data_IF_289791796912
#
_entry.id   IF_289791796912
#
_cell.length_a   1.000
_cell.length_b   1.000
_cell.length_c   1.000
_cell.angle_alpha   90.00
_cell.angle_beta   90.00
_cell.angle_gamma   90.00
#
_symmetry.space_group_name_H-M   'P 1'
#
loop_
_entity.id
_entity.type
_entity.pdbx_description
1 polymer ?
#
# COMPACT_ATOMS: atom_id res chain seq x y z
N UNK A 1 13.63 24.54 18.16
CA UNK A 1 11.87 24.59 17.41
C UNK A 1 11.24 23.42 18.27
N UNK A 2 10.01 23.65 18.57
CA UNK A 2 9.48 22.96 19.82
C UNK A 2 9.18 21.48 19.12
N UNK A 3 9.39 20.45 19.90
CA UNK A 3 9.74 18.93 19.76
C UNK A 3 8.42 18.29 19.31
N UNK A 4 7.20 18.66 19.58
CA UNK A 4 5.87 18.67 18.76
C UNK A 4 5.60 19.13 17.25
N UNK A 5 6.10 20.47 17.21
CA UNK A 5 6.24 21.00 15.70
C UNK A 5 7.54 20.54 14.45
N UNK A 6 8.57 20.03 15.56
CA UNK A 6 9.30 19.13 14.20
C UNK A 6 9.12 17.67 14.05
N UNK A 7 8.14 17.24 15.11
CA UNK A 7 7.53 16.09 14.82
C UNK A 7 6.17 16.38 13.79
N UNK A 8 5.19 17.24 13.34
CA UNK A 8 4.34 17.40 12.73
C UNK A 8 4.90 18.21 11.13
N UNK A 9 6.18 18.48 11.29
CA UNK A 9 6.79 18.71 9.86
C UNK A 9 7.73 17.67 9.40
N UNK A 10 8.11 16.89 9.97
CA UNK A 10 8.51 15.58 9.64
C UNK A 10 7.10 14.87 9.19
N UNK A 11 6.25 14.69 9.85
CA UNK A 11 4.56 14.07 9.25
C UNK A 11 4.18 14.62 8.27
N UNK A 12 4.34 15.66 8.16
CA UNK A 12 3.73 16.84 6.53
C UNK A 12 4.55 16.19 5.75
N UNK A 13 6.03 16.09 5.65
CA UNK A 13 6.91 15.74 4.46
C UNK A 13 7.04 14.61 4.27
N UNK A 14 6.61 13.41 5.02
CA UNK A 14 6.66 11.96 5.06
C UNK A 14 5.55 11.55 4.26
N UNK A 15 4.47 12.16 4.63
CA UNK A 15 3.05 11.95 3.90
C UNK A 15 2.89 12.59 2.63
N UNK A 16 3.53 14.04 2.45
CA UNK A 16 3.51 14.62 0.90
C UNK A 16 4.39 13.67 -0.20
N UNK A 17 5.98 13.25 0.43
CA UNK A 17 6.44 12.01 -0.66
C UNK A 17 5.00 11.05 -0.49
N UNK A 18 5.28 10.34 0.30
CA UNK A 18 4.19 9.01 -0.07
C UNK A 18 3.66 9.32 -1.23
N UNK A 19 2.09 10.40 -0.58
CA UNK A 19 0.80 10.96 -1.23
C UNK A 19 1.51 11.47 -2.94
N UNK A 20 2.56 11.55 -3.16
CA UNK A 20 2.95 11.94 -4.48
C UNK A 20 3.38 10.66 -4.86
N UNK A 21 4.10 10.56 -4.58
CA UNK A 21 4.93 9.16 -5.69
C UNK A 21 3.32 7.92 -5.69
N UNK A 22 2.71 7.79 -4.41
CA UNK A 22 1.82 7.00 -4.39
C UNK A 22 0.36 7.29 -5.48
N UNK A 23 0.14 8.70 -5.33
CA UNK A 23 -0.66 9.17 -6.73
C UNK A 23 -0.30 8.77 -8.36
N UNK A 24 1.02 8.93 -8.42
CA UNK A 24 1.75 8.92 -9.85
C UNK A 24 1.73 7.42 -9.80
N UNK A 25 1.62 6.24 -8.73
CA UNK A 25 1.36 4.45 -9.12
C UNK A 25 0.74 4.12 -9.06
N UNK A 26 -0.60 5.00 -8.67
CA UNK A 26 -2.06 4.35 -8.64
C UNK A 26 -2.37 4.31 -9.76
N UNK A 27 -2.37 5.39 -10.77
CA UNK A 27 -3.01 5.07 -12.43
C UNK A 27 -2.37 4.42 -13.16
N UNK A 28 -1.29 4.14 -13.18
CA UNK A 28 -0.75 3.63 -14.38
C UNK A 28 -0.08 2.44 -13.74
N UNK A 29 -0.02 2.04 -12.35
CA UNK A 29 0.78 0.68 -11.83
C UNK A 29 -0.07 -0.40 -11.69
N UNK A 30 -0.94 0.29 -10.60
CA UNK A 30 -2.03 -0.65 -9.61
C UNK A 30 -3.40 -0.53 -10.52
N UNK A 31 -4.39 0.11 -11.08
CA UNK A 31 -5.00 0.59 -11.46
C UNK A 31 -5.06 0.31 -12.91
N UNK A 32 -3.99 -0.13 -13.68
CA UNK A 32 -3.15 -0.55 -15.27
C UNK A 32 -5.00 -1.42 -15.95
N UNK A 33 -6.04 -0.49 -16.50
CA UNK A 33 -6.79 -1.31 -16.54
C UNK A 33 -7.25 -2.51 -17.53
N UNK A 34 -5.75 -2.04 -18.63
CA UNK A 34 -5.42 -3.11 -19.57
C UNK A 34 -4.72 -4.69 -19.48
N UNK A 35 -5.09 -4.78 -17.68
CA UNK A 35 -4.74 -6.20 -17.24
C UNK A 35 -5.90 -6.83 -17.24
N UNK A 36 -7.12 -5.79 -16.90
CA UNK A 36 -8.22 -6.58 -16.79
C UNK A 36 -9.13 -6.71 -18.35
N UNK A 37 -8.53 -5.93 -18.82
CA UNK A 37 -9.00 -6.36 -20.51
C UNK A 37 -8.53 -7.73 -21.47
N UNK A 38 -7.19 -8.24 -20.43
CA UNK A 38 -6.38 -9.43 -21.17
C UNK A 38 -6.75 -10.31 -20.24
N UNK A 39 -7.53 -11.47 -20.79
CA UNK A 39 -8.00 -12.63 -19.61
C UNK A 39 -7.25 -13.68 -18.94
N UNK A 40 -6.07 -13.66 -19.58
CA UNK A 40 -4.82 -14.05 -18.93
C UNK A 40 -3.78 -13.45 -17.77
N UNK A 41 -4.22 -12.41 -17.42
CA UNK A 41 -3.50 -11.21 -17.15
C UNK A 41 -4.40 -10.90 -15.97
N UNK A 42 -5.47 -10.73 -15.88
CA UNK A 42 -6.39 -10.50 -14.71
C UNK A 42 -5.92 -10.80 -13.67
N UNK A 43 -5.14 -12.22 -12.87
CA UNK A 43 -4.54 -12.12 -11.71
C UNK A 43 -3.19 -10.99 -11.11
N UNK A 44 -2.60 -10.55 -12.21
CA UNK A 44 -1.45 -9.82 -12.61
C UNK A 44 -2.17 -8.18 -11.66
N UNK A 45 -3.17 -7.68 -11.58
CA UNK A 45 -4.03 -6.99 -11.56
C UNK A 45 -3.87 -6.46 -9.31
N UNK A 46 -4.12 -8.10 -9.54
CA UNK A 46 -4.06 -8.27 -7.51
C UNK A 46 -3.36 -9.05 -6.81
N UNK A 47 -2.04 -9.04 -7.76
CA UNK A 47 -0.83 -9.80 -7.72
C UNK A 47 -0.19 -8.27 -7.32
N UNK A 48 0.25 -7.36 -8.07
CA UNK A 48 0.72 -6.34 -8.25
C UNK A 48 1.30 -5.42 -7.20
N UNK A 49 0.31 -5.25 -6.42
CA UNK A 49 0.32 -4.95 -4.92
C UNK A 49 1.12 -5.23 -3.90
N UNK A 50 0.98 -6.73 -3.76
CA UNK A 50 1.69 -7.31 -2.79
C UNK A 50 3.27 -7.72 -3.25
N UNK A 51 3.14 -7.17 -4.84
CA UNK A 51 4.21 -7.58 -5.65
C UNK A 51 5.40 -5.97 -5.17
N UNK A 52 4.71 -5.18 -5.30
CA UNK A 52 5.10 -3.63 -5.00
C UNK A 52 5.35 -3.54 -3.02
N UNK A 53 4.17 -4.09 -2.43
CA UNK A 53 4.76 -4.02 -0.98
C UNK A 53 5.49 -5.16 -1.11
N UNK A 54 5.94 -6.01 -1.42
CA UNK A 54 7.09 -6.59 -0.78
C UNK A 54 8.42 -6.06 -1.32
N UNK A 55 8.19 -5.56 -2.59
CA UNK A 55 9.99 -4.50 -3.06
C UNK A 55 10.24 -3.83 -1.88
N UNK A 56 9.08 -2.56 -1.75
CA UNK A 56 9.09 -1.86 -0.52
C UNK A 56 9.97 -2.87 0.66
N UNK A 57 9.40 -3.55 1.17
CA UNK A 57 9.96 -4.43 2.45
C UNK A 57 11.32 -4.75 2.03
N UNK A 58 11.89 -5.06 1.05
CA UNK A 58 13.10 -5.69 0.83
C UNK A 58 13.72 -4.29 0.75
N UNK A 59 13.72 -3.10 0.32
CA UNK A 59 14.52 -1.73 0.09
C UNK A 59 14.20 -1.42 1.49
N UNK A 60 13.57 -1.48 2.05
CA UNK A 60 13.60 -1.28 3.53
C UNK A 60 14.33 -1.92 4.59
N UNK A 61 14.56 -3.22 4.52
CA UNK A 61 15.33 -4.25 4.77
C UNK A 61 16.84 -3.90 4.25
N UNK A 62 17.22 -3.28 2.89
CA UNK A 62 18.77 -3.08 2.79
C UNK A 62 18.91 -1.70 3.01
N UNK A 63 17.77 -0.92 2.55
CA UNK A 63 18.58 0.51 3.42
C UNK A 63 18.67 0.63 4.77
N UNK A 64 18.22 -0.20 5.65
CA UNK A 64 17.92 0.22 7.09
C UNK A 64 19.10 0.66 7.72
N UNK A 65 20.22 0.77 7.56
CA UNK A 65 21.31 1.18 8.19
C UNK A 65 22.17 2.45 7.42
N UNK A 66 21.35 3.09 6.02
CA UNK A 66 21.84 4.54 5.76
C UNK A 66 20.92 5.09 6.17
N UNK A 67 19.77 5.32 5.78
CA UNK A 67 18.79 6.77 6.09
C UNK A 67 17.58 6.62 6.70
N UNK A 68 17.59 7.09 7.79
CA UNK A 68 16.57 7.03 8.22
C UNK A 68 15.10 7.65 7.69
N UNK A 69 15.02 8.82 7.54
CA UNK A 69 13.78 9.08 6.73
C UNK A 69 13.21 8.05 4.97
N UNK A 70 14.77 7.58 4.54
CA UNK A 70 14.35 6.63 3.12
C UNK A 70 13.64 5.22 3.84
N UNK A 71 14.18 4.56 5.32
CA UNK A 71 13.57 3.67 5.89
C UNK A 71 12.04 3.85 5.99
N UNK A 72 11.72 5.12 6.42
CA UNK A 72 10.71 5.05 6.76
C UNK A 72 9.25 5.45 5.86
N UNK A 73 10.18 6.01 4.98
CA UNK A 73 9.12 6.30 3.52
C UNK A 73 8.78 4.73 2.93
N UNK A 74 10.08 4.34 2.75
CA UNK A 74 10.10 2.54 2.16
C UNK A 74 9.18 1.53 3.30
N UNK A 75 8.84 1.67 4.30
CA UNK A 75 8.33 0.79 5.02
C UNK A 75 6.38 1.23 4.87
N UNK A 76 6.33 2.98 5.02
CA UNK A 76 5.36 3.70 4.82
C UNK A 76 4.98 2.72 3.45
N UNK A 77 5.12 2.82 2.49
CA UNK A 77 4.81 1.95 1.10
C UNK A 77 4.39 0.26 1.24
N UNK A 78 5.44 -0.04 1.83
CA UNK A 78 5.17 -1.38 1.83
C UNK A 78 4.01 -1.45 2.61
N UNK A 79 3.52 -0.82 3.83
CA UNK A 79 2.72 -1.19 4.86
C UNK A 79 0.88 -0.51 3.66
N UNK A 80 0.95 0.17 2.82
CA UNK A 80 -0.18 0.80 2.48
C UNK A 80 -0.48 0.09 0.89
N UNK A 81 0.73 -0.82 0.32
CA UNK A 81 0.46 -1.43 -0.80
C UNK A 81 -0.23 -3.17 -0.21
N UNK A 82 0.69 -3.32 0.99
CA UNK A 82 0.02 -4.44 1.50
C UNK A 82 -1.47 -4.09 1.81
N UNK A 83 -1.71 -3.25 2.48
CA UNK A 83 -3.15 -3.12 2.79
C UNK A 83 -3.60 -2.98 1.68
N UNK A 84 -3.63 -2.27 0.52
CA UNK A 84 -4.27 -1.89 -1.01
C UNK A 84 -4.64 -3.75 -1.31
N UNK A 85 -3.32 -4.12 -1.00
CA UNK A 85 -3.28 -5.78 -2.01
C UNK A 85 -4.99 -6.60 -0.55
N UNK A 86 -4.67 -6.16 0.58
CA UNK A 86 -5.86 -6.97 1.46
C UNK A 86 -6.84 -6.40 1.27
N UNK A 87 -7.26 -5.22 1.19
CA UNK A 87 -8.55 -4.37 0.60
C UNK A 87 -9.10 -5.33 -0.74
N UNK A 88 -8.18 -5.16 -2.04
CA UNK A 88 -8.75 -5.37 -3.10
C UNK A 88 -8.99 -6.96 -3.10
N UNK A 89 -8.40 -8.10 -2.24
CA UNK A 89 -8.94 -9.39 -2.55
C UNK A 89 -9.99 -9.81 -1.53
N UNK A 90 -10.42 -8.99 -0.76
CA UNK A 90 -11.54 -8.97 0.51
C UNK A 90 -12.70 -8.45 -0.04
N UNK A 91 -12.48 -7.07 -0.74
CA UNK A 91 -13.57 -5.74 -1.70
C UNK A 91 -13.99 -7.11 -2.64
N UNK A 92 -15.55 -7.10 -2.84
CA UNK A 92 -16.47 -7.88 -3.95
C UNK A 92 -16.69 -7.04 -5.30
N UNK A 93 -15.63 -7.00 -6.10
CA UNK A 93 -16.17 -6.63 -7.27
C UNK A 93 -17.31 -6.75 -7.79
N UNK A 94 -18.24 -5.84 -8.75
CA UNK A 94 -19.29 -6.08 -8.94
C UNK A 94 -19.88 -7.02 -10.16
N UNK A 95 -18.56 -6.91 -10.72
CA UNK A 95 -18.43 -8.42 -11.82
C UNK A 95 -17.66 -10.03 -11.07
N UNK A 96 -18.88 -10.54 -11.02
CA UNK A 96 -18.64 -11.75 -10.17
C UNK A 96 -17.42 -12.70 -10.90
N UNK A 97 -17.44 -12.65 -12.19
CA UNK A 97 -16.64 -13.15 -13.16
C UNK A 97 -15.00 -12.41 -12.94
N UNK A 98 -14.95 -11.28 -12.47
CA UNK A 98 -13.52 -10.68 -12.55
C UNK A 98 -12.91 -11.61 -10.99
N UNK A 99 -13.30 -12.09 -10.17
CA UNK A 99 -13.18 -12.23 -8.91
C UNK A 99 -12.09 -13.62 -8.56
N UNK A 100 -10.88 -12.70 -7.99
CA UNK A 100 -9.71 -13.84 -7.98
C UNK A 100 -10.48 -15.22 -7.52
N UNK A 101 -9.82 -16.73 -8.09
CA UNK A 101 -10.22 -17.81 -7.79
C UNK A 101 -9.33 -17.84 -6.34
N UNK A 102 -9.99 -18.84 -5.61
CA UNK A 102 -9.89 -19.20 -3.99
C UNK A 102 -8.09 -19.61 -3.88
N UNK A 103 -7.68 -20.34 -4.91
CA UNK A 103 -6.28 -20.03 -4.82
C UNK A 103 -5.25 -19.19 -4.42
N UNK A 104 -5.81 -18.43 -5.22
CA UNK A 104 -4.69 -17.04 -5.73
C UNK A 104 -5.36 -16.35 -4.48
N UNK A 105 -6.40 -16.30 -3.57
CA UNK A 105 -6.85 -15.61 -2.34
C UNK A 105 -5.97 -16.02 -1.40
N UNK A 106 -6.01 -17.19 -1.16
CA UNK A 106 -5.12 -17.97 -0.25
C UNK A 106 -3.52 -17.79 -0.36
N UNK A 107 -2.91 -17.46 -1.78
CA UNK A 107 -1.63 -17.42 -2.09
C UNK A 107 -1.19 -16.08 -1.60
N UNK A 108 -1.95 -14.91 -1.90
CA UNK A 108 -1.80 -13.69 -1.44
C UNK A 108 -2.26 -13.46 -0.32
N UNK A 109 -2.55 -14.04 0.57
CA UNK A 109 -2.83 -13.84 2.11
C UNK A 109 -1.93 -15.25 2.85
N UNK A 110 -1.40 -16.19 2.10
CA UNK A 110 -0.01 -16.67 2.92
C UNK A 110 1.00 -15.20 2.52
N UNK A 111 1.12 -14.94 1.46
CA UNK A 111 2.43 -13.77 1.10
C UNK A 111 2.05 -12.47 1.98
N UNK A 112 1.17 -12.44 2.10
CA UNK A 112 0.72 -11.04 3.30
C UNK A 112 0.89 -11.34 4.70
N UNK A 113 0.90 -12.97 5.54
CA UNK A 113 1.08 -13.15 6.64
C UNK A 113 3.11 -13.34 6.80
N UNK A 114 3.38 -13.48 6.28
CA UNK A 114 5.18 -13.64 5.75
C UNK A 114 5.42 -12.10 6.21
N UNK A 115 4.92 -11.38 4.86
CA UNK A 115 5.39 -9.88 5.46
C UNK A 115 4.78 -9.14 6.23
N UNK A 116 3.79 -9.46 6.93
CA UNK A 116 3.26 -8.83 8.17
C UNK A 116 4.35 -9.60 9.21
N UNK A 117 4.68 -10.90 9.04
CA UNK A 117 5.66 -11.38 10.02
C UNK A 117 7.14 -10.70 10.40
N UNK A 118 7.73 -10.43 9.07
CA UNK A 118 8.70 -9.46 8.52
C UNK A 118 8.51 -8.09 9.32
N UNK A 119 7.76 -7.83 9.09
CA UNK A 119 7.60 -6.26 9.56
C UNK A 119 7.54 -6.03 11.19
N UNK A 120 6.50 -6.65 11.38
CA UNK A 120 6.40 -7.18 13.08
C UNK A 120 8.17 -7.25 13.84
N UNK A 121 8.83 -8.57 13.76
CA UNK A 121 9.67 -9.00 14.00
C UNK A 121 11.15 -8.57 13.34
N UNK A 122 11.35 -8.03 12.20
CA UNK A 122 12.58 -6.92 12.12
C UNK A 122 12.49 -6.21 11.79
N UNK A 123 11.74 -5.02 10.91
CA UNK A 123 11.48 -3.76 10.90
C UNK A 123 10.99 -2.98 12.23
N UNK A 124 9.83 -3.49 13.06
CA UNK A 124 9.40 -2.49 13.53
C UNK A 124 10.36 -2.38 14.70
N UNK A 125 10.53 -3.23 15.46
CA UNK A 125 11.75 -3.76 16.57
C UNK A 125 12.58 -3.04 16.45
N UNK A 126 13.36 -2.06 15.41
CA UNK A 126 14.69 -1.69 14.76
C UNK A 126 14.06 -0.07 14.61
N UNK A 127 12.76 0.38 15.00
CA UNK A 127 12.39 1.72 15.03
C UNK A 127 12.23 2.06 16.38
N UNK A 128 12.52 3.59 16.64
CA UNK A 128 12.39 4.48 17.67
C UNK A 128 11.03 4.73 17.89
N UNK A 129 10.33 4.71 19.46
CA UNK A 129 9.03 4.83 19.18
C UNK A 129 8.31 6.12 18.35
N UNK A 130 9.18 7.33 18.37
CA UNK A 130 8.31 8.32 17.54
C UNK A 130 8.83 8.01 16.26
N UNK A 131 9.72 7.06 15.41
CA UNK A 131 9.65 6.66 14.08
C UNK A 131 8.61 5.79 14.02
N UNK A 132 7.70 4.66 14.56
CA UNK A 132 6.48 4.52 14.32
C UNK A 132 5.51 4.84 14.55
N UNK A 133 5.26 5.83 15.56
CA UNK A 133 4.22 6.28 15.37
C UNK A 133 4.38 7.20 14.03
N UNK A 134 5.46 7.98 13.51
CA UNK A 134 5.20 8.23 11.91
C UNK A 134 4.91 7.61 10.68
N UNK A 135 5.51 6.43 10.93
CA UNK A 135 4.99 5.17 9.78
C UNK A 135 3.60 4.90 10.09
N UNK A 136 3.31 4.61 11.38
CA UNK A 136 1.35 4.46 11.93
C UNK A 136 0.45 5.66 11.29
N UNK A 137 0.97 6.50 11.92
CA UNK A 137 -0.03 8.29 11.18
C UNK A 137 0.29 8.33 10.13
N UNK A 138 1.24 8.31 9.08
CA UNK A 138 1.59 8.51 7.59
C UNK A 138 0.98 7.39 7.11
N UNK A 139 1.33 6.26 7.60
CA UNK A 139 0.00 4.90 6.80
C UNK A 139 -1.03 5.11 7.01
N UNK A 140 -2.19 5.24 8.02
CA UNK A 140 -3.47 5.80 7.99
C UNK A 140 -3.98 7.08 7.68
N UNK A 141 -2.97 8.01 6.92
CA UNK A 141 -3.27 9.39 6.67
C UNK A 141 -3.58 8.73 5.06
N UNK A 142 -2.51 8.09 4.44
CA UNK A 142 -2.49 7.77 3.09
C UNK A 142 -3.67 7.19 2.83
N UNK A 143 -4.44 5.59 3.66
CA UNK A 143 -5.41 4.95 3.77
C UNK A 143 -6.17 5.47 3.75
N UNK A 144 -7.09 6.30 4.29
CA UNK A 144 -7.86 7.02 4.56
C UNK A 144 -8.41 8.05 2.85
N UNK A 145 -6.97 8.78 2.38
CA UNK A 145 -7.47 9.15 1.23
C UNK A 145 -7.53 8.16 0.21
N UNK A 146 -6.71 6.80 0.15
CA UNK A 146 -7.22 5.67 -0.78
C UNK A 146 -8.42 5.70 -0.47
N UNK A 147 -8.90 5.42 0.70
CA UNK A 147 -10.28 5.18 0.93
C UNK A 147 -11.00 5.82 -0.03
N UNK A 148 -10.95 6.91 0.06
CA UNK A 148 -11.84 8.34 -0.27
C UNK A 148 -11.77 8.36 -1.78
N UNK A 149 -10.87 8.01 -2.57
CA UNK A 149 -10.92 7.70 -3.92
C UNK A 149 -11.08 6.31 -4.72
N UNK A 150 -10.84 5.09 -3.94
CA UNK A 150 -11.44 4.00 -4.56
C UNK A 150 -13.12 4.16 -4.42
N UNK A 151 -13.33 4.92 -3.45
CA UNK A 151 -14.98 4.82 -2.84
C UNK A 151 -15.48 6.45 -4.60
N UNK A 152 -14.77 7.12 -4.47
CA UNK A 152 -14.75 7.86 -5.62
C UNK A 152 -14.77 7.59 -7.03
N UNK A 153 -13.56 6.73 -7.00
CA UNK A 153 -13.37 5.99 -8.63
C UNK A 153 -15.39 4.87 -8.88
N UNK A 154 -15.20 4.23 -7.77
CA UNK A 154 -16.87 3.23 -8.07
C UNK A 154 -17.95 4.34 -8.26
N UNK A 155 -18.13 5.61 -7.32
CA UNK A 155 -19.02 5.75 -7.46
C UNK A 155 -19.33 6.56 -8.83
N UNK A 156 -17.89 7.18 -9.31
CA UNK A 156 -18.19 7.83 -10.40
C UNK A 156 -18.40 6.52 -11.64
N UNK A 157 -18.15 5.52 -12.05
CA UNK A 157 -18.00 4.61 -12.47
C UNK A 157 -19.41 4.17 -12.61
N UNK A 158 -20.23 3.48 -11.55
CA UNK A 158 -21.37 2.98 -11.38
C UNK A 158 -22.31 4.35 -12.01
N UNK A 159 -22.17 5.68 -11.81
CA UNK A 159 -22.42 6.87 -12.77
C UNK A 159 -22.53 7.16 -14.31
N UNK A 160 -21.23 6.32 -14.80
CA UNK A 160 -21.28 6.57 -16.11
C UNK A 160 -21.84 5.32 -16.93
N UNK A 161 -21.67 4.15 -16.23
CA UNK A 161 -22.43 3.00 -17.08
C UNK A 161 -24.02 2.65 -17.13
N UNK A 162 -24.44 3.43 -16.21
CA UNK A 162 -25.86 4.07 -16.47
C UNK A 162 -26.59 5.64 -16.97
#
# INVERSE_FOLDING_TARGET
MNRYLKFTLELIFLVFIILLIYILSIDFVVFNRFFLQIEYFDWLFYLLPILLSFLYLIVAVVFKNKSRILKLIFLTFSIIYLALSIFMITGIYCEEEKNLGLAHILLVLLIAFVMIGIHYKILFPSLSKIDKLLVVLSSLIILAELYFNLFSYDLFYVNLLN
#
